data_IF_201222527396
#
_entry.id   IF_201222527396
#
_cell.length_a   1.000
_cell.length_b   1.000
_cell.length_c   1.000
_cell.angle_alpha   90.00
_cell.angle_beta   90.00
_cell.angle_gamma   90.00
#
_symmetry.space_group_name_H-M   'P 1'
#
loop_
_entity.id
_entity.type
_entity.pdbx_description
1 polymer ?
#
# COMPACT_ATOMS: atom_id res chain seq x y z
N UNK A 1 -6.55 -31.71 -21.23
CA UNK A 1 -5.17 -30.98 -20.85
C UNK A 1 -5.13 -29.90 -19.91
N UNK A 2 -5.22 -29.88 -18.83
CA UNK A 2 -5.40 -29.22 -17.54
C UNK A 2 -3.93 -28.04 -17.85
N UNK A 3 -3.86 -27.40 -17.81
CA UNK A 3 -2.85 -26.49 -17.87
C UNK A 3 -2.76 -25.90 -16.21
N UNK A 4 -2.91 -26.38 -15.55
CA UNK A 4 -2.50 -26.11 -14.10
C UNK A 4 -1.18 -25.34 -13.76
N UNK A 5 -0.98 -24.01 -14.36
CA UNK A 5 -0.15 -23.31 -14.22
C UNK A 5 -0.07 -22.57 -12.65
N UNK A 6 0.45 -23.76 -11.81
CA UNK A 6 0.20 -23.41 -10.15
C UNK A 6 1.44 -22.33 -10.18
N UNK A 7 1.21 -21.11 -10.00
CA UNK A 7 2.23 -19.85 -9.67
C UNK A 7 2.50 -20.41 -7.99
N UNK A 8 3.82 -20.51 -8.55
CA UNK A 8 4.74 -20.68 -7.23
C UNK A 8 4.89 -19.44 -6.75
N UNK A 9 4.49 -18.93 -5.36
CA UNK A 9 4.36 -17.67 -4.86
C UNK A 9 6.05 -17.35 -4.95
N UNK A 10 6.31 -16.37 -5.18
CA UNK A 10 7.60 -15.74 -5.51
C UNK A 10 7.87 -15.40 -3.63
N UNK A 11 9.08 -16.31 -3.75
CA UNK A 11 10.03 -16.17 -2.10
C UNK A 11 10.57 -15.07 -2.14
N UNK A 12 10.09 -14.28 -2.37
CA UNK A 12 10.71 -12.28 -2.11
C UNK A 12 10.22 -12.36 -0.63
N UNK A 13 11.99 -12.07 0.30
CA UNK A 13 11.64 -11.91 1.45
C UNK A 13 11.67 -11.14 1.82
N UNK A 14 12.16 -9.72 1.16
CA UNK A 14 11.81 -8.10 0.96
C UNK A 14 10.67 -7.52 0.25
N UNK A 15 10.84 -6.42 0.64
CA UNK A 15 10.02 -5.46 -0.02
C UNK A 15 10.50 -5.11 -1.24
N UNK A 16 9.19 -5.43 -2.66
CA UNK A 16 9.40 -4.78 -3.35
C UNK A 16 9.49 -2.96 -3.60
N UNK A 17 10.89 -2.19 -3.88
CA UNK A 17 10.91 -0.98 -3.31
C UNK A 17 10.89 -0.34 -5.11
N UNK A 18 10.38 0.36 -5.33
CA UNK A 18 10.52 1.42 -6.47
C UNK A 18 10.80 3.12 -6.16
N UNK A 19 11.56 3.76 -7.24
CA UNK A 19 11.25 5.10 -6.97
C UNK A 19 9.78 5.07 -8.15
N UNK A 20 9.23 6.49 -8.01
CA UNK A 20 7.98 7.58 -8.92
C UNK A 20 8.30 6.88 -10.40
N UNK A 21 7.57 6.25 -10.93
CA UNK A 21 7.57 5.81 -12.28
C UNK A 21 7.89 4.62 -12.66
N UNK A 22 7.90 3.71 -11.61
CA UNK A 22 8.21 2.03 -11.65
C UNK A 22 9.50 1.64 -11.87
N UNK A 23 10.32 2.48 -11.72
CA UNK A 23 11.87 2.63 -11.47
C UNK A 23 12.42 1.38 -10.07
N UNK A 24 12.85 0.18 -10.41
CA UNK A 24 13.10 -0.65 -9.00
C UNK A 24 14.64 0.07 -8.32
N UNK A 25 14.43 -0.12 -7.19
CA UNK A 25 15.72 0.22 -6.72
C UNK A 25 16.17 -0.98 -5.36
N UNK A 26 16.94 -0.48 -5.20
CA UNK A 26 17.95 -1.58 -3.89
C UNK A 26 18.06 -1.23 -2.61
N UNK A 27 17.71 -0.12 -2.56
CA UNK A 27 18.31 0.82 -0.92
C UNK A 27 17.15 1.79 -1.10
N UNK A 28 16.79 2.29 0.22
CA UNK A 28 16.23 2.70 0.98
C UNK A 28 16.42 4.10 1.30
N UNK A 29 15.98 5.49 0.67
CA UNK A 29 16.78 6.56 0.75
C UNK A 29 15.74 7.19 1.81
N UNK A 30 15.71 7.79 2.82
CA UNK A 30 14.70 8.81 4.07
C UNK A 30 13.82 9.54 3.66
N UNK A 31 13.13 9.43 2.02
CA UNK A 31 12.22 10.14 1.46
C UNK A 31 10.64 9.56 1.57
N UNK A 32 10.03 10.52 1.01
CA UNK A 32 8.66 10.32 1.22
C UNK A 32 8.10 9.02 0.40
N UNK A 33 7.57 8.18 0.72
CA UNK A 33 6.96 6.79 -0.02
C UNK A 33 5.13 6.63 0.18
N UNK A 34 4.78 6.14 -0.47
CA UNK A 34 3.53 5.32 -0.21
C UNK A 34 3.93 3.71 -0.23
N UNK A 35 3.10 3.19 0.71
CA UNK A 35 3.13 2.09 0.82
C UNK A 35 1.29 1.04 0.39
N UNK A 36 1.70 -0.06 -0.21
CA UNK A 36 0.33 -0.34 -0.41
C UNK A 36 -0.13 -1.52 0.42
N UNK A 37 -0.68 -1.41 1.22
CA UNK A 37 -1.02 -2.79 2.54
C UNK A 37 -2.60 -3.47 1.85
N UNK A 38 -3.01 -2.69 1.31
CA UNK A 38 -4.16 -3.78 1.26
C UNK A 38 -5.27 -3.70 -0.51
N UNK A 39 -5.25 -4.06 -0.62
CA UNK A 39 -5.78 -5.19 -2.48
C UNK A 39 -7.12 -5.58 -2.16
N UNK A 40 -7.87 -5.59 -3.43
CA UNK A 40 -9.14 -6.12 -3.95
C UNK A 40 -10.23 -5.39 -4.31
N UNK A 41 -11.39 -5.36 -3.50
CA UNK A 41 -12.70 -4.30 -3.35
C UNK A 41 -12.29 -2.69 -3.17
N UNK A 42 -11.02 -3.10 -1.94
CA UNK A 42 -10.45 -1.55 -1.50
C UNK A 42 -9.18 -1.82 -1.53
N UNK A 43 -8.89 -0.19 -1.90
CA UNK A 43 -7.34 -0.26 -2.02
C UNK A 43 -6.70 0.67 -0.60
N UNK A 44 -5.81 0.26 0.49
CA UNK A 44 -5.13 1.01 1.61
C UNK A 44 -3.97 1.39 1.49
N UNK A 45 -3.68 2.26 1.97
CA UNK A 45 -2.46 3.73 1.43
C UNK A 45 -1.69 3.50 2.94
N UNK A 46 -0.38 3.38 3.67
CA UNK A 46 0.43 4.23 3.69
C UNK A 46 1.03 5.52 3.17
N UNK A 47 0.72 6.26 3.30
CA UNK A 47 1.66 7.82 3.07
C UNK A 47 2.53 8.22 3.98
N UNK A 48 4.13 8.49 3.66
CA UNK A 48 4.66 8.39 5.11
C UNK A 48 5.75 9.63 4.59
N UNK A 49 6.26 10.68 5.24
CA UNK A 49 7.04 11.86 4.98
C UNK A 49 8.42 10.86 4.63
N UNK A 50 9.16 10.02 5.48
CA UNK A 50 9.90 9.22 5.53
C UNK A 50 9.32 7.75 6.04
N UNK A 51 10.76 6.96 5.32
CA UNK A 51 10.65 5.51 5.08
C UNK A 51 12.10 5.36 5.17
N UNK A 52 12.52 4.16 6.47
CA UNK A 52 13.79 3.96 7.29
C UNK A 52 13.77 2.48 7.20
N UNK A 53 15.29 2.13 7.22
CA UNK A 53 15.81 0.67 7.76
C UNK A 53 15.69 0.70 9.23
N UNK A 54 14.26 -0.65 10.14
CA UNK A 54 14.52 -0.57 11.58
C UNK A 54 15.56 -0.63 11.62
N UNK A 55 15.80 -1.36 13.07
CA UNK A 55 17.21 -2.20 13.80
C UNK A 55 16.96 -4.03 13.54
N UNK A 56 15.52 -3.97 13.38
CA UNK A 56 15.26 -5.73 12.64
C UNK A 56 15.48 -6.10 11.44
N UNK A 57 16.00 -7.33 10.87
CA UNK A 57 15.99 -7.73 9.87
C UNK A 57 14.57 -7.42 8.81
N UNK A 58 14.56 -6.50 7.91
CA UNK A 58 13.32 -6.66 6.84
C UNK A 58 12.21 -5.79 7.48
N UNK A 59 12.36 -4.70 8.39
CA UNK A 59 11.57 -4.03 9.12
C UNK A 59 12.23 -2.73 8.49
N UNK A 60 10.86 -1.99 8.26
CA UNK A 60 11.08 -0.27 7.80
C UNK A 60 9.76 0.50 8.76
N UNK A 61 10.76 1.80 8.95
CA UNK A 61 9.88 2.44 9.60
C UNK A 61 9.36 3.87 9.22
N UNK A 62 8.28 4.34 9.20
CA UNK A 62 7.57 4.68 8.48
C UNK A 62 7.50 5.97 9.68
N UNK A 63 7.61 7.61 9.09
CA UNK A 63 7.33 8.63 10.06
C UNK A 63 6.20 9.57 9.41
N UNK A 64 5.15 10.41 10.51
CA UNK A 64 4.26 11.10 9.94
C UNK A 64 3.65 10.65 8.53
N UNK A 65 2.51 9.20 9.26
CA UNK A 65 1.86 8.68 8.24
C UNK A 65 0.62 9.06 8.47
N UNK A 66 0.36 9.27 6.93
CA UNK A 66 -1.76 9.04 6.82
C UNK A 66 -1.78 8.18 6.64
N UNK A 67 -2.68 7.24 6.64
CA UNK A 67 -3.47 5.61 6.12
C UNK A 67 -4.58 6.41 5.47
N UNK A 68 -5.05 5.75 4.21
CA UNK A 68 -5.57 6.30 3.03
C UNK A 68 -6.05 4.87 2.72
N UNK A 69 -7.82 5.09 2.46
CA UNK A 69 -8.04 3.80 1.94
C UNK A 69 -9.70 4.27 0.97
N UNK A 70 -9.59 3.92 -0.28
CA UNK A 70 -10.73 4.17 -1.07
C UNK A 70 -10.99 2.76 -1.72
N UNK A 71 -11.95 2.50 -2.78
CA UNK A 71 -12.32 1.56 -3.24
C UNK A 71 -12.11 1.43 -4.46
N UNK A 72 -11.39 0.51 -4.74
CA UNK A 72 -10.79 -0.07 -5.68
C UNK A 72 -11.30 0.15 -7.41
N UNK A 73 -12.43 -0.08 -7.23
CA UNK A 73 -13.31 0.67 -8.21
C UNK A 73 -13.63 1.43 -8.38
N UNK A 74 -12.93 2.33 -9.63
CA UNK A 74 -13.12 3.93 -10.20
C UNK A 74 -13.28 3.97 -11.35
N UNK A 75 -14.10 3.52 -11.94
CA UNK A 75 -14.46 3.73 -13.61
C UNK A 75 -14.30 5.30 -13.82
N UNK A 76 -14.26 5.32 -15.51
CA UNK A 76 -14.82 6.75 -15.73
C UNK A 76 -16.43 7.56 -15.33
N UNK A 77 -16.84 6.67 -15.03
CA UNK A 77 -18.50 6.80 -15.19
C UNK A 77 -18.59 7.27 -13.27
N UNK A 78 -17.96 6.42 -12.43
CA UNK A 78 -18.06 6.49 -10.80
C UNK A 78 -17.52 8.06 -10.80
N UNK A 79 -16.33 8.51 -11.54
CA UNK A 79 -15.79 10.27 -11.71
C UNK A 79 -16.84 11.12 -11.90
N UNK A 80 -18.03 10.74 -12.65
CA UNK A 80 -18.96 11.57 -12.71
C UNK A 80 -20.17 11.86 -11.93
N UNK A 81 -20.46 10.39 -10.97
CA UNK A 81 -21.21 10.55 -10.00
C UNK A 81 -21.07 10.72 -8.65
N UNK A 82 -19.78 10.45 -8.28
CA UNK A 82 -19.76 11.10 -6.70
C UNK A 82 -19.62 10.36 -5.99
N UNK A 83 -18.77 10.58 -4.82
CA UNK A 83 -18.88 9.63 -3.68
C UNK A 83 -18.68 8.31 -3.57
N UNK A 84 -17.21 7.76 -4.00
CA UNK A 84 -16.77 7.13 -3.02
C UNK A 84 -15.75 7.85 -2.21
N UNK A 85 -16.33 6.90 -0.78
CA UNK A 85 -15.36 7.53 0.38
C UNK A 85 -14.11 7.30 0.53
N UNK A 86 -12.74 8.37 0.60
CA UNK A 86 -11.86 8.26 0.61
C UNK A 86 -11.72 8.47 2.30
N UNK A 87 -11.45 6.88 3.39
CA UNK A 87 -11.37 7.64 4.64
C UNK A 87 -9.38 7.65 4.77
N UNK A 88 -9.57 8.89 5.30
CA UNK A 88 -7.84 8.88 5.73
C UNK A 88 -7.43 9.21 7.45
N UNK A 89 -6.33 9.06 8.17
CA UNK A 89 -6.28 9.28 9.25
C UNK A 89 -4.40 9.23 9.25
N UNK A 90 -4.39 10.03 10.16
CA UNK A 90 -2.91 10.19 10.63
C UNK A 90 -2.37 9.71 11.59
N UNK A 91 -1.23 9.61 11.58
CA UNK A 91 -0.71 8.77 13.01
C UNK A 91 0.67 8.94 12.84
N UNK A 92 1.55 9.67 14.09
CA UNK A 92 3.01 9.57 14.09
C UNK A 92 3.77 8.73 13.52
N UNK A 93 3.75 7.66 13.52
CA UNK A 93 4.70 6.13 13.05
C UNK A 93 3.73 4.92 12.68
N UNK A 94 4.24 4.47 11.74
CA UNK A 94 4.26 3.07 11.29
C UNK A 94 5.37 2.35 11.31
N UNK A 95 4.88 1.10 11.79
CA UNK A 95 6.27 0.14 11.27
C UNK A 95 6.03 -1.52 10.30
N UNK A 96 6.18 -1.24 9.62
CA UNK A 96 6.32 -2.19 8.43
C UNK A 96 7.36 -3.74 8.93
N UNK A 97 7.23 -4.79 9.00
CA UNK A 97 7.91 -5.61 9.33
C UNK A 97 7.45 -7.44 8.62
N UNK A 98 7.96 -8.60 8.65
CA UNK A 98 7.96 -9.72 8.27
C UNK A 98 7.25 -10.34 10.30
N UNK A 99 6.22 -11.06 10.25
CA UNK A 99 5.90 -11.13 11.76
C UNK A 99 6.22 -12.50 11.39
N UNK A 100 5.98 -13.08 12.97
CA UNK A 100 6.87 -14.94 13.02
C UNK A 100 5.70 -15.67 12.67
N UNK A 101 4.53 -15.27 12.18
CA UNK A 101 3.30 -16.03 11.39
C UNK A 101 4.17 -16.20 9.78
N UNK A 102 4.96 -15.62 9.54
CA UNK A 102 6.07 -15.39 8.15
C UNK A 102 4.88 -14.46 7.51
N UNK A 103 3.76 -14.00 7.75
CA UNK A 103 3.01 -12.56 7.11
C UNK A 103 3.99 -11.40 7.00
N UNK A 104 3.48 -10.34 6.31
CA UNK A 104 4.10 -9.07 6.35
C UNK A 104 3.22 -7.91 6.95
N UNK A 105 2.98 -7.57 8.18
CA UNK A 105 2.17 -6.38 9.14
C UNK A 105 2.89 -5.11 8.79
N UNK A 106 1.78 -4.42 8.88
CA UNK A 106 1.87 -3.14 9.26
C UNK A 106 1.52 -2.46 10.40
N UNK A 107 1.74 -2.00 11.85
CA UNK A 107 1.73 -1.70 13.37
C UNK A 107 1.93 0.03 13.43
N UNK A 108 1.03 0.66 14.06
CA UNK A 108 1.31 1.71 14.69
C UNK A 108 1.95 1.40 16.04
N UNK A 109 3.26 1.53 16.22
CA UNK A 109 4.38 1.07 17.01
C UNK A 109 4.00 1.49 18.50
N UNK A 110 2.85 2.81 18.87
CA UNK A 110 2.51 3.52 19.62
C UNK A 110 1.44 2.33 20.46
N UNK A 111 0.39 1.96 19.64
CA UNK A 111 -0.72 1.69 20.45
C UNK A 111 -0.65 -0.33 20.01
N UNK A 112 0.09 -0.44 19.26
CA UNK A 112 0.57 -2.01 18.95
C UNK A 112 -0.86 -2.34 18.27
N UNK A 113 -1.63 -1.93 17.58
CA UNK A 113 -2.54 -2.01 16.59
C UNK A 113 -2.31 -2.12 15.44
N UNK A 114 -2.56 -3.38 14.07
CA UNK A 114 -1.95 -3.71 13.04
C UNK A 114 -2.98 -2.55 12.11
N UNK A 115 -2.95 -2.11 11.29
CA UNK A 115 -3.03 -1.82 10.02
C UNK A 115 -3.83 -2.99 9.36
N UNK A 116 -4.98 -2.93 8.26
CA UNK A 116 -5.93 -3.82 8.15
C UNK A 116 -5.07 -4.53 6.86
N UNK A 117 -5.59 -5.72 6.75
CA UNK A 117 -5.13 -6.56 5.74
C UNK A 117 -3.59 -7.17 6.02
N UNK A 118 -2.60 -7.58 6.41
CA UNK A 118 -1.93 -8.49 6.70
C UNK A 118 -1.50 -8.86 5.20
N UNK A 119 -0.16 -9.42 4.87
CA UNK A 119 -0.10 -9.78 3.32
C UNK A 119 0.89 -11.20 3.30
N UNK A 120 0.90 -12.19 2.59
CA UNK A 120 1.53 -13.23 2.67
C UNK A 120 2.95 -13.05 1.77
N UNK A 121 2.56 -11.64 0.59
CA UNK A 121 3.96 -11.36 0.24
C UNK A 121 4.15 -9.75 0.92
N UNK A 122 5.89 -9.77 0.92
CA UNK A 122 5.92 -8.10 1.35
C UNK A 122 4.95 -6.90 0.52
N UNK A 123 4.99 -5.78 1.82
CA UNK A 123 4.53 -4.66 0.77
C UNK A 123 5.48 -4.00 -0.11
N UNK A 124 4.41 -3.12 -0.86
CA UNK A 124 4.85 -2.29 -2.63
C UNK A 124 5.08 -1.32 -1.57
N UNK A 125 6.64 -0.93 -1.81
CA UNK A 125 6.94 0.49 -1.38
C UNK A 125 7.38 1.40 -2.47
N UNK A 126 6.77 2.59 -3.09
CA UNK A 126 7.09 3.52 -3.73
C UNK A 126 7.73 4.85 -3.00
N UNK A 127 8.74 5.31 -3.62
CA UNK A 127 9.72 6.31 -2.96
C UNK A 127 9.50 7.58 -4.13
N UNK A 128 8.25 8.54 -3.76
CA UNK A 128 7.98 9.73 -4.33
C UNK A 128 9.51 11.12 -4.04
N UNK A 129 8.73 12.06 -5.17
CA UNK A 129 9.23 13.28 -5.26
C UNK A 129 8.10 13.82 -3.72
N UNK A 130 9.22 14.90 -2.99
CA UNK A 130 8.24 16.24 -2.00
C UNK A 130 7.09 16.31 -2.54
N UNK A 131 6.93 16.68 -3.71
CA UNK A 131 5.59 17.24 -4.73
C UNK A 131 5.13 16.13 -4.74
N UNK A 132 5.12 15.22 -5.51
CA UNK A 132 4.19 14.36 -5.02
C UNK A 132 3.55 14.05 -4.12
N UNK A 133 4.22 13.64 -3.06
CA UNK A 133 3.93 13.47 -1.44
C UNK A 133 3.05 14.13 -1.01
N UNK A 134 2.98 15.74 -1.08
CA UNK A 134 2.19 16.40 -0.79
C UNK A 134 1.07 16.99 -1.35
N UNK A 135 1.11 16.21 -2.84
CA UNK A 135 -0.35 16.40 -3.51
C UNK A 135 -1.35 15.33 -2.88
N UNK A 136 -0.57 14.10 -2.98
CA UNK A 136 -0.81 13.24 -2.91
C UNK A 136 -1.85 13.06 -1.52
N UNK A 137 -0.97 13.33 -0.12
CA UNK A 137 -1.61 13.70 0.87
C UNK A 137 -2.58 15.25 1.20
N UNK A 138 -2.40 15.66 0.36
CA UNK A 138 -3.57 16.38 0.23
C UNK A 138 -5.07 16.10 -0.57
N UNK A 139 -4.61 15.26 -1.32
CA UNK A 139 -5.98 14.34 -1.45
C UNK A 139 -6.64 13.68 -0.43
N UNK A 140 -5.88 13.17 0.32
CA UNK A 140 -6.30 12.36 1.43
C UNK A 140 -6.67 13.00 2.21
N UNK A 141 -6.43 14.12 3.28
CA UNK A 141 -6.84 14.94 3.49
C UNK A 141 -8.08 15.65 3.65
N UNK A 142 -8.52 16.17 1.82
CA UNK A 142 -9.15 16.56 1.40
C UNK A 142 -10.43 15.36 1.43
N UNK A 143 -10.25 14.34 1.36
CA UNK A 143 -10.70 13.01 0.84
C UNK A 143 -11.67 12.84 -0.16
N UNK A 144 -10.38 13.49 -1.73
CA UNK A 144 -10.23 13.64 -2.65
C UNK A 144 -10.38 11.72 -3.40
N UNK A 145 -11.30 11.46 -3.31
CA UNK A 145 -10.86 9.68 -3.89
C UNK A 145 -10.26 9.48 -5.14
N UNK A 146 -11.03 10.64 -5.85
CA UNK A 146 -10.96 10.38 -7.39
C UNK A 146 -9.55 10.88 -7.69
N UNK A 147 -9.18 12.29 -7.37
CA UNK A 147 -8.13 13.12 -7.68
C UNK A 147 -6.70 11.94 -6.94
N UNK A 148 -7.05 11.59 -5.45
CA UNK A 148 -6.21 10.44 -5.10
C UNK A 148 -5.56 9.37 -5.93
N UNK A 149 -6.93 8.81 -6.47
CA UNK A 149 -6.81 7.30 -7.25
C UNK A 149 -6.27 7.79 -8.79
N UNK A 150 -6.31 8.55 -9.34
CA UNK A 150 -5.92 9.35 -10.61
C UNK A 150 -4.24 9.64 -10.61
N UNK A 151 -4.15 9.88 -9.21
CA UNK A 151 -2.20 9.97 -9.42
C UNK A 151 -1.82 8.30 -8.52
N UNK A 152 -2.37 7.74 -7.56
CA UNK A 152 -2.05 6.06 -7.71
C UNK A 152 -1.71 5.46 -8.61
N UNK A 153 -2.94 5.81 -9.36
CA UNK A 153 -2.98 4.61 -10.87
C UNK A 153 -1.87 5.15 -11.56
N UNK A 154 -1.42 6.12 -11.68
CA UNK A 154 -0.35 6.56 -12.83
C UNK A 154 0.73 6.11 -11.96
N UNK A 155 0.73 5.93 -10.75
CA UNK A 155 2.24 5.49 -10.27
C UNK A 155 2.42 3.22 -10.51
N UNK A 156 1.28 2.72 -9.92
CA UNK A 156 1.12 1.66 -10.18
C UNK A 156 1.23 0.70 -10.94
N UNK A 157 0.58 1.60 -12.16
CA UNK A 157 0.44 0.63 -13.28
C UNK A 157 1.72 0.95 -14.40
N UNK A 158 3.01 1.53 -13.65
CA UNK A 158 4.38 1.34 -13.99
C UNK A 158 4.85 0.18 -13.40
N UNK A 159 4.04 -0.24 -12.71
CA UNK A 159 4.95 -1.43 -11.71
C UNK A 159 4.43 -2.66 -12.67
N UNK A 160 5.41 -4.08 -12.39
CA UNK A 160 5.17 -4.94 -12.88
C UNK A 160 4.00 -5.72 -12.18
N UNK A 161 3.25 -6.36 -13.01
CA UNK A 161 1.94 -6.99 -12.49
C UNK A 161 0.63 -5.94 -12.60
N UNK A 162 0.81 -4.50 -12.49
CA UNK A 162 -0.46 -3.64 -12.25
C UNK A 162 -1.20 -3.05 -13.09
N UNK A 163 -2.43 -3.57 -13.64
CA UNK A 163 -2.87 -3.17 -14.95
C UNK A 163 -3.99 -2.34 -14.80
N UNK A 164 -4.50 -1.34 -15.49
CA UNK A 164 -5.93 -0.10 -15.41
C UNK A 164 -6.35 -0.97 -16.39
N UNK A 165 -7.37 -1.69 -16.48
CA UNK A 165 -8.35 -1.86 -17.44
C UNK A 165 -9.50 -1.07 -17.92
N UNK A 166 -9.20 0.20 -17.66
CA UNK A 166 -10.48 1.22 -17.50
C UNK A 166 -11.38 1.07 -16.21
N UNK A 167 -11.56 0.36 -15.59
CA UNK A 167 -12.82 0.44 -14.35
C UNK A 167 -12.73 0.37 -13.24
N UNK A 168 -10.71 -0.54 -13.22
CA UNK A 168 -10.37 -1.10 -12.21
C UNK A 168 -9.14 -0.89 -12.09
N UNK A 169 -8.30 -0.57 -11.16
CA UNK A 169 -6.79 -1.03 -11.17
C UNK A 169 -6.81 -2.85 -10.43
N UNK A 170 -6.32 -3.60 -11.81
CA UNK A 170 -5.80 -4.89 -11.60
C UNK A 170 -4.38 -4.95 -10.64
N UNK A 171 -4.69 -5.82 -9.57
CA UNK A 171 -3.40 -5.86 -8.19
C UNK A 171 -3.03 -7.29 -8.91
N UNK A 172 -1.53 -7.72 -8.18
CA UNK A 172 -1.39 -9.06 -8.38
C UNK A 172 -1.93 -9.73 -7.28
N UNK A 173 -1.79 -11.04 -7.57
CA UNK A 173 -2.87 -12.02 -6.87
C UNK A 173 -2.56 -11.92 -5.16
N UNK A 174 -1.31 -11.82 -4.64
CA UNK A 174 -1.17 -11.35 -3.43
C UNK A 174 -1.46 -10.46 -2.46
N UNK A 175 -2.09 -9.28 -3.05
CA UNK A 175 -2.76 -8.29 -2.68
C UNK A 175 -4.20 -8.63 -2.66
N UNK A 176 -5.00 -9.50 -3.00
CA UNK A 176 -6.04 -9.92 -3.16
C UNK A 176 -6.62 -10.98 -1.97
N UNK A 177 -5.50 -11.34 -1.48
CA UNK A 177 -5.40 -12.51 -0.43
C UNK A 177 -4.82 -11.57 0.91
N UNK A 178 -5.24 -11.04 1.41
CA UNK A 178 -5.12 -10.82 2.65
C UNK A 178 -4.91 -12.44 3.97
N UNK A 179 -3.87 -11.84 4.51
CA UNK A 179 -3.70 -13.24 5.32
C UNK A 179 -4.37 -12.92 6.95
N UNK A 180 -4.34 -13.74 7.39
CA UNK A 180 -5.49 -13.61 9.32
C UNK A 180 -3.83 -13.81 10.73
N UNK A 181 -4.03 -12.52 11.65
CA UNK A 181 -2.98 -12.99 12.57
C UNK A 181 -3.81 -13.46 13.61
N UNK A 182 -3.78 -14.75 14.70
CA UNK A 182 -4.63 -14.94 15.78
C UNK A 182 -3.97 -13.51 16.32
N UNK A 183 -5.55 -13.16 17.29
CA UNK A 183 -5.11 -12.49 18.44
C UNK A 183 -4.65 -11.19 18.25
N UNK A 184 -4.61 -10.66 17.04
CA UNK A 184 -4.44 -9.23 16.81
C UNK A 184 -5.33 -8.14 16.73
N UNK A 185 -4.95 -7.31 17.49
CA UNK A 185 -6.18 -6.40 17.53
C UNK A 185 -5.80 -5.45 16.29
N UNK A 186 -6.64 -5.62 14.88
CA UNK A 186 -6.91 -4.76 14.02
C UNK A 186 -7.14 -3.48 13.95
N UNK A 187 -6.77 -2.21 14.35
CA UNK A 187 -6.88 -0.89 14.16
C UNK A 187 -8.66 -0.88 13.91
N UNK A 188 -9.72 -0.80 15.07
CA UNK A 188 -10.46 -0.53 13.94
C UNK A 188 -11.13 1.06 13.64
N UNK A 189 -10.93 0.74 12.49
CA UNK A 189 -10.82 1.96 11.06
C UNK A 189 -11.76 2.17 10.00
#
# INVERSE_FOLDING_TARGET
>A
MNDDSIHNPTTATQPSLFRSGGIPIETIAADPCVVLIEGGDHLGFLLADSCTEGVMEHQYLLEDVVWARCTAKQGFWERLVGSHPLRHRATDTATIYRHDSGLYVAEDPSTKRLFPHPNVEPYLIIFLSQDQYQDLRTQAEYERANDFMYLMKWELTRIPGFLDNGESLMLPYSYRVGGVIPGAELAQM
#
